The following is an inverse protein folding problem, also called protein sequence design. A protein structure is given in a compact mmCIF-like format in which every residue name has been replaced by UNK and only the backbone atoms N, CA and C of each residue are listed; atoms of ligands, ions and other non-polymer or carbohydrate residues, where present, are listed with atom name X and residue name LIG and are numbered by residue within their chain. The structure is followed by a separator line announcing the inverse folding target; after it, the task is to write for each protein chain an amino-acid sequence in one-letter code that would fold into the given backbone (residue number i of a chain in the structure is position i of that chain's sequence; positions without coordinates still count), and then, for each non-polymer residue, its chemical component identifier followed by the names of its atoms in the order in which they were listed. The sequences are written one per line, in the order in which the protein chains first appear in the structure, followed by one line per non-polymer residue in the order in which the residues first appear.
data_IF_236865579947
#
_entry.id   IF_236865579947
#
_cell.length_a   1.000
_cell.length_b   1.000
_cell.length_c   1.000
_cell.angle_alpha   90.00
_cell.angle_beta   90.00
_cell.angle_gamma   90.00
#
_symmetry.space_group_name_H-M   'P 1'
#
loop_
_entity.id
_entity.type
_entity.pdbx_description
1 polymer ?
#
# COMPACT_ATOMS: atom_id res chain seq x y z
N UNK A 1 4.87 -62.46 -11.52
CA UNK A 1 4.44 -61.14 -11.17
C UNK A 1 5.42 -59.92 -10.53
N UNK A 2 5.32 -59.13 -11.26
CA UNK A 2 5.91 -58.17 -10.69
C UNK A 2 4.97 -57.03 -9.88
N UNK A 3 5.20 -56.67 -9.11
CA UNK A 3 5.06 -55.80 -8.39
C UNK A 3 4.97 -54.36 -8.73
N UNK A 4 3.96 -53.82 -9.37
CA UNK A 4 3.39 -52.33 -9.32
C UNK A 4 3.47 -51.76 -8.01
N UNK A 5 4.95 -51.14 -8.22
CA UNK A 5 4.95 -49.93 -6.88
C UNK A 5 4.43 -48.23 -7.65
N UNK A 6 3.23 -47.99 -6.31
CA UNK A 6 2.49 -46.33 -7.24
C UNK A 6 4.04 -45.75 -7.14
N UNK A 7 4.01 -44.94 -8.13
CA UNK A 7 5.04 -43.75 -8.04
C UNK A 7 4.56 -43.23 -6.99
N UNK A 8 4.99 -42.76 -5.77
CA UNK A 8 4.91 -41.97 -4.97
C UNK A 8 5.92 -40.54 -5.22
N UNK A 9 5.45 -39.78 -6.00
CA UNK A 9 6.15 -38.76 -6.47
C UNK A 9 5.42 -37.77 -6.02
N UNK A 10 4.25 -37.46 -5.27
CA UNK A 10 3.62 -36.63 -4.73
C UNK A 10 4.00 -35.86 -3.35
N UNK A 11 4.38 -37.11 -2.76
CA UNK A 11 5.04 -36.34 -0.69
C UNK A 11 6.26 -36.29 -0.65
N UNK A 12 6.93 -35.20 -1.75
CA UNK A 12 8.36 -34.51 -1.76
C UNK A 12 8.04 -33.37 -1.87
N UNK A 13 6.76 -32.72 -2.48
CA UNK A 13 6.24 -31.53 -2.95
C UNK A 13 6.34 -30.50 -1.42
N UNK A 14 7.05 -29.42 -1.65
CA UNK A 14 6.74 -28.72 -0.58
C UNK A 14 5.70 -28.01 -0.43
N UNK A 15 4.93 -28.08 1.10
CA UNK A 15 3.65 -27.37 1.61
C UNK A 15 3.47 -25.95 0.43
N UNK A 16 2.30 -25.61 0.02
CA UNK A 16 1.77 -24.37 -0.37
C UNK A 16 1.89 -23.69 0.90
N UNK A 17 2.09 -22.39 0.75
CA UNK A 17 1.60 -21.19 1.54
C UNK A 17 0.22 -20.64 1.59
N UNK A 18 -0.34 -21.03 3.04
CA UNK A 18 -1.67 -21.30 2.99
C UNK A 18 -2.36 -19.51 2.87
N UNK A 19 -1.85 -18.30 2.62
CA UNK A 19 -2.05 -17.61 2.10
C UNK A 19 -2.63 -17.47 0.66
N UNK A 20 -1.92 -18.15 -0.19
CA UNK A 20 -2.16 -18.79 -1.45
C UNK A 20 -3.46 -19.57 -1.92
N UNK A 21 -4.07 -18.78 -2.47
CA UNK A 21 -5.09 -19.87 -3.31
C UNK A 21 -4.69 -20.60 -3.87
N UNK A 22 -5.68 -21.75 -4.16
CA UNK A 22 -5.46 -22.83 -4.73
C UNK A 22 -5.01 -22.77 -6.79
N UNK A 23 -5.60 -21.89 -6.87
CA UNK A 23 -5.96 -21.75 -8.57
C UNK A 23 -4.30 -20.63 -8.97
N UNK A 24 -3.74 -19.90 -7.89
CA UNK A 24 -2.51 -19.89 -7.94
C UNK A 24 -1.55 -20.95 -7.80
N UNK A 25 -1.69 -22.15 -7.23
CA UNK A 25 -0.81 -22.73 -6.57
C UNK A 25 -0.42 -23.85 -7.57
N UNK A 26 -1.73 -24.23 -8.05
CA UNK A 26 -1.64 -25.77 -8.89
C UNK A 26 -0.61 -25.16 -9.95
N UNK A 27 -0.87 -24.01 -11.18
CA UNK A 27 -0.11 -23.36 -11.76
C UNK A 27 1.37 -23.39 -11.66
N UNK A 28 1.65 -23.04 -10.64
CA UNK A 28 2.81 -22.80 -10.31
C UNK A 28 3.86 -24.03 -10.10
N UNK A 29 3.11 -25.10 -9.43
CA UNK A 29 3.94 -26.39 -9.23
C UNK A 29 3.89 -26.97 -10.30
N UNK A 30 2.80 -26.90 -11.52
CA UNK A 30 2.97 -27.37 -13.03
C UNK A 30 4.46 -26.88 -13.90
N UNK A 31 4.84 -25.59 -13.49
CA UNK A 31 6.14 -25.12 -14.52
C UNK A 31 7.20 -25.20 -14.29
N UNK A 32 7.96 -25.40 -15.36
CA UNK A 32 9.37 -25.59 -15.13
C UNK A 32 10.18 -24.79 -14.34
N UNK A 33 11.71 -25.26 -14.33
CA UNK A 33 12.19 -24.00 -13.14
C UNK A 33 12.76 -22.74 -13.97
N UNK A 34 12.67 -22.75 -15.43
CA UNK A 34 13.17 -21.95 -16.14
C UNK A 34 12.06 -21.22 -16.20
N UNK A 35 10.95 -21.19 -16.13
CA UNK A 35 9.72 -20.19 -15.91
C UNK A 35 9.40 -19.83 -14.59
N UNK A 36 9.72 -21.00 -13.50
CA UNK A 36 9.82 -20.09 -11.99
C UNK A 36 10.54 -19.24 -11.49
N UNK A 37 11.77 -19.30 -12.46
CA UNK A 37 12.36 -17.89 -12.41
C UNK A 37 12.10 -16.56 -12.96
N UNK A 38 11.62 -17.21 -14.39
CA UNK A 38 10.73 -15.30 -14.53
C UNK A 38 9.41 -14.83 -14.23
N UNK A 39 8.80 -16.39 -13.23
CA UNK A 39 8.15 -15.86 -12.32
C UNK A 39 8.27 -14.89 -11.28
N UNK A 40 9.34 -15.22 -10.31
CA UNK A 40 9.83 -14.55 -9.47
C UNK A 40 10.37 -13.06 -10.22
N UNK A 41 11.11 -13.09 -11.09
CA UNK A 41 11.55 -11.88 -11.66
C UNK A 41 10.41 -10.96 -11.77
N UNK A 42 9.28 -11.49 -12.37
CA UNK A 42 8.25 -11.12 -12.31
C UNK A 42 7.68 -10.68 -11.26
N UNK A 43 7.47 -11.07 -10.53
CA UNK A 43 6.64 -11.21 -9.07
C UNK A 43 7.38 -10.07 -8.45
N UNK A 44 9.22 -10.13 -8.07
CA UNK A 44 9.91 -8.85 -7.31
C UNK A 44 9.54 -7.62 -8.15
N UNK A 45 9.29 -7.42 -9.78
CA UNK A 45 9.14 -6.24 -10.62
C UNK A 45 7.19 -5.46 -10.05
N UNK A 46 6.52 -6.41 -9.81
CA UNK A 46 5.08 -6.24 -9.08
C UNK A 46 5.18 -5.66 -7.93
N UNK A 47 5.88 -6.11 -7.11
CA UNK A 47 6.02 -5.82 -5.67
C UNK A 47 6.82 -4.47 -5.50
N UNK A 48 8.10 -4.51 -6.68
CA UNK A 48 8.51 -2.79 -6.61
C UNK A 48 7.63 -2.16 -7.06
N UNK A 49 6.54 -2.01 -8.37
CA UNK A 49 5.76 -1.47 -8.92
C UNK A 49 4.78 -1.06 -7.97
N UNK A 50 4.13 -1.83 -7.00
CA UNK A 50 2.71 -2.08 -6.21
C UNK A 50 3.20 -0.97 -4.92
N UNK A 51 5.11 -1.07 -4.36
CA UNK A 51 5.34 -0.58 -3.36
C UNK A 51 5.84 0.77 -3.35
N UNK A 52 5.54 1.16 -4.53
CA UNK A 52 6.65 2.68 -5.26
C UNK A 52 5.79 4.27 -4.15
N UNK A 53 6.92 4.63 -4.02
CA UNK A 53 6.37 5.67 -3.69
C UNK A 53 5.53 6.68 -4.05
N UNK A 54 4.44 7.30 -3.30
CA UNK A 54 3.07 8.23 -3.70
C UNK A 54 3.74 9.18 -4.27
N UNK A 55 3.80 9.73 -5.71
CA UNK A 55 3.80 10.79 -5.91
C UNK A 55 3.24 12.38 -5.52
N UNK A 56 3.83 13.16 -5.58
CA UNK A 56 3.04 14.48 -5.28
C UNK A 56 2.25 15.29 -6.19
N UNK A 57 1.09 15.45 -6.20
CA UNK A 57 0.29 16.08 -7.52
C UNK A 57 -0.90 15.00 -8.57
N UNK A 58 -1.42 14.05 -7.46
CA UNK A 58 -2.69 13.39 -8.03
C UNK A 58 -2.42 12.55 -9.48
N UNK A 59 -1.78 12.02 -9.90
CA UNK A 59 -2.02 10.94 -11.10
C UNK A 59 -0.52 10.42 -10.68
N UNK A 60 -0.43 8.88 -10.50
CA UNK A 60 -0.20 7.93 -11.26
C UNK A 60 -1.55 7.87 -12.19
N UNK A 61 -1.45 7.86 -13.39
CA UNK A 61 -2.52 7.68 -14.67
C UNK A 61 -2.38 6.24 -14.88
N UNK A 62 -3.01 5.57 -13.73
CA UNK A 62 -3.63 4.22 -13.66
C UNK A 62 -5.21 4.94 -13.83
N UNK A 63 -5.82 4.67 -14.97
CA UNK A 63 -7.24 4.69 -15.32
C UNK A 63 -8.16 3.83 -14.89
N UNK A 64 -9.44 3.60 -14.33
CA UNK A 64 -10.33 3.69 -13.61
C UNK A 64 -9.95 3.78 -12.18
N UNK A 65 -10.65 5.21 -11.66
CA UNK A 65 -11.15 5.55 -10.25
C UNK A 65 -12.93 5.52 -10.81
N UNK A 66 -13.50 4.99 -10.52
CA UNK A 66 -14.89 5.07 -10.99
C UNK A 66 -15.48 6.47 -9.85
N UNK A 67 -15.68 7.64 -9.74
CA UNK A 67 -16.99 8.54 -9.22
C UNK A 67 -16.69 9.08 -8.37
N UNK A 68 -16.78 10.13 -8.66
CA UNK A 68 -17.00 11.51 -7.74
C UNK A 68 -15.81 11.96 -6.21
N UNK A 69 -14.72 12.08 -7.14
CA UNK A 69 -14.35 12.82 -5.96
C UNK A 69 -13.11 14.33 -6.30
N UNK A 70 -14.21 15.04 -6.15
CA UNK A 70 -14.07 17.18 -6.27
C UNK A 70 -12.19 17.00 -5.78
N UNK A 71 -11.46 17.39 -6.61
CA UNK A 71 -9.75 17.17 -6.46
C UNK A 71 -9.80 19.05 -5.38
N UNK A 72 -9.75 18.45 -4.05
CA UNK A 72 -9.46 18.81 -3.09
C UNK A 72 -8.23 19.36 -3.00
N UNK A 73 -7.44 20.04 -3.99
CA UNK A 73 -6.14 20.37 -3.41
C UNK A 73 -5.48 20.48 -2.17
N UNK A 74 -4.42 19.92 -1.47
CA UNK A 74 -3.93 20.04 -0.27
C UNK A 74 -2.61 20.68 -0.47
N UNK A 75 -2.15 21.33 0.35
CA UNK A 75 -0.49 21.74 0.36
C UNK A 75 0.46 20.75 0.50
N UNK A 76 1.33 20.68 -0.49
CA UNK A 76 2.07 19.40 -0.22
C UNK A 76 3.50 19.70 -0.06
N UNK A 77 4.27 18.78 1.06
CA UNK A 77 5.35 19.67 1.03
C UNK A 77 6.61 18.75 0.32
N UNK A 78 7.57 19.29 -0.27
CA UNK A 78 8.52 19.39 -1.31
C UNK A 78 9.86 17.90 -1.31
N UNK A 79 9.85 17.61 0.20
CA UNK A 79 10.39 16.24 0.30
C UNK A 79 9.76 14.98 0.76
N UNK A 80 10.13 14.22 -0.31
CA UNK A 80 9.57 12.77 0.04
C UNK A 80 10.30 11.63 0.79
N UNK A 81 10.56 11.80 2.25
CA UNK A 81 11.59 10.55 2.62
C UNK A 81 11.45 9.46 2.06
N UNK A 82 10.23 8.57 1.16
CA UNK A 82 10.02 7.62 0.66
C UNK A 82 10.88 6.94 -0.31
N UNK A 83 11.16 8.32 -0.87
CA UNK A 83 11.86 7.67 -2.26
C UNK A 83 13.23 7.09 -2.00
N UNK A 84 13.92 7.78 -0.84
CA UNK A 84 15.42 7.36 -0.39
C UNK A 84 15.56 6.23 0.23
N UNK A 85 13.82 5.40 0.66
CA UNK A 85 13.92 4.20 1.18
C UNK A 85 13.93 2.93 0.38
N UNK A 86 14.48 2.18 1.13
CA UNK A 86 15.07 0.88 0.00
C UNK A 86 13.15 -0.12 -0.03
N UNK A 87 12.91 -0.96 -0.98
CA UNK A 87 11.76 -1.51 -1.27
C UNK A 87 11.19 -1.86 0.01
N UNK A 88 12.05 -3.44 0.50
CA UNK A 88 11.80 -4.00 1.69
C UNK A 88 11.12 -2.96 2.73
N UNK A 89 12.14 -1.70 2.96
CA UNK A 89 11.82 -1.67 4.63
C UNK A 89 10.26 -0.48 4.06
N UNK A 90 10.47 -0.01 2.87
CA UNK A 90 9.20 0.87 2.07
C UNK A 90 7.73 -0.28 3.10
N UNK A 91 7.74 -1.72 2.39
CA UNK A 91 6.82 -2.82 2.45
C UNK A 91 6.72 -2.65 3.86
N UNK A 92 7.60 -2.97 4.76
CA UNK A 92 7.87 -3.05 6.14
C UNK A 92 6.55 -1.54 7.41
N UNK A 93 6.90 -0.50 6.15
CA UNK A 93 6.55 0.59 7.21
C UNK A 93 4.74 1.26 6.30
N UNK A 94 4.64 0.55 5.52
CA UNK A 94 3.19 0.25 4.59
C UNK A 94 2.74 -0.46 5.66
N UNK A 95 2.88 -1.33 5.93
CA UNK A 95 2.12 -2.62 6.72
C UNK A 95 2.03 -1.92 8.33
N UNK A 96 2.75 -1.59 8.78
CA UNK A 96 3.02 -0.81 10.38
C UNK A 96 1.84 0.40 10.45
N UNK A 97 2.01 1.28 9.40
CA UNK A 97 0.62 2.08 9.18
C UNK A 97 -0.50 1.96 8.90
N UNK A 98 -0.69 0.88 8.32
CA UNK A 98 -1.51 0.04 7.27
C UNK A 98 -2.74 -0.34 8.96
N UNK A 99 -1.79 -0.99 10.17
CA UNK A 99 -2.42 -1.85 10.81
C UNK A 99 -2.59 -0.64 12.01
N UNK A 100 -1.76 0.66 12.24
CA UNK A 100 -1.57 1.65 13.42
C UNK A 100 -2.73 1.96 13.63
N UNK A 101 -3.24 2.42 14.96
CA UNK A 101 -4.32 2.86 15.37
C UNK A 101 -4.70 4.31 15.21
N UNK A 102 -5.98 4.79 15.34
CA UNK A 102 -6.05 6.24 14.85
C UNK A 102 -5.63 7.31 15.85
N UNK A 103 -5.53 6.66 17.50
CA UNK A 103 -4.82 7.73 18.72
C UNK A 103 -3.30 7.80 18.09
N UNK A 104 -2.46 6.12 17.94
CA UNK A 104 -1.27 6.45 17.78
C UNK A 104 -0.96 7.13 16.12
N UNK A 105 -1.56 7.62 15.55
CA UNK A 105 -1.57 8.25 14.09
C UNK A 105 -1.67 9.69 14.16
N UNK A 106 -2.84 10.06 15.33
CA UNK A 106 -2.54 11.52 15.54
C UNK A 106 -1.69 12.14 16.62
N UNK A 107 -1.01 11.17 17.38
CA UNK A 107 0.15 11.10 18.17
C UNK A 107 1.98 11.78 17.43
N UNK A 108 1.80 11.13 16.22
CA UNK A 108 3.12 11.37 15.43
C UNK A 108 2.99 12.87 14.48
N UNK A 109 3.76 13.63 15.20
CA UNK A 109 4.20 14.89 14.18
C UNK A 109 3.86 14.30 12.42
N UNK A 110 4.47 14.99 12.02
CA UNK A 110 4.24 15.73 9.99
C UNK A 110 5.84 14.37 9.53
N UNK A 111 6.54 15.29 10.87
CA UNK A 111 8.14 14.73 10.05
C UNK A 111 8.10 13.12 10.07
N UNK A 112 7.72 12.74 11.31
CA UNK A 112 7.26 11.16 11.58
C UNK A 112 6.26 10.50 10.21
N UNK A 113 5.21 11.13 10.71
CA UNK A 113 3.99 10.49 9.56
C UNK A 113 4.87 10.55 7.70
N UNK A 114 5.73 11.32 7.46
CA UNK A 114 6.74 11.59 5.75
C UNK A 114 7.29 10.20 6.13
N UNK A 115 7.73 9.13 7.15
CA UNK A 115 8.15 7.91 7.09
C UNK A 115 7.24 6.40 6.50
N UNK A 116 6.23 7.07 6.78
CA UNK A 116 4.62 6.47 5.94
C UNK A 116 3.99 6.43 4.58
N UNK A 117 4.32 7.85 4.72
CA UNK A 117 3.37 8.32 3.27
C UNK A 117 3.60 9.78 3.04
N UNK A 118 2.96 10.20 2.11
CA UNK A 118 2.91 11.87 1.87
C UNK A 118 1.44 12.42 3.02
N UNK A 119 2.17 13.59 3.53
CA UNK A 119 1.20 14.59 4.07
C UNK A 119 0.81 15.17 3.40
N UNK A 120 -0.66 15.17 3.50
CA UNK A 120 -1.41 16.04 3.36
C UNK A 120 -2.72 17.03 4.15
N UNK A 121 -2.88 18.06 3.93
CA UNK A 121 -3.52 18.97 4.52
C UNK A 121 -4.78 19.24 4.10
N UNK A 122 -5.82 18.48 4.14
CA UNK A 122 -7.26 18.84 3.19
C UNK A 122 -7.73 20.18 4.50
N UNK A 123 -8.49 21.09 3.35
CA UNK A 123 -9.56 21.94 4.29
C UNK A 123 -10.35 21.39 3.31
N UNK A 124 -11.44 20.88 4.91
CA UNK A 124 -12.86 20.80 4.44
C UNK A 124 -14.01 21.83 4.04
N UNK A 125 -14.38 22.42 3.27
CA UNK A 125 -15.90 22.96 3.03
C UNK A 125 -16.55 23.08 4.02
N UNK A 126 -16.96 24.25 5.16
CA UNK A 126 -18.16 24.36 5.57
C UNK A 126 -19.26 24.52 5.04
N UNK A 127 -20.74 23.66 5.24
CA UNK A 127 -21.57 24.03 4.57
C UNK A 127 -22.68 25.03 5.10
N UNK A 128 -23.17 25.49 4.36
CA UNK A 128 -24.42 26.61 4.81
C UNK A 128 -25.40 26.62 6.34
N UNK A 129 -24.62 27.56 7.23
CA UNK A 129 -24.70 27.48 8.59
C UNK A 129 -23.48 27.59 9.28
N UNK A 130 -22.31 26.90 9.01
CA UNK A 130 -21.51 27.02 9.81
C UNK A 130 -20.60 28.72 11.22
N UNK A 131 -21.34 28.94 12.29
CA UNK A 131 -20.62 29.63 12.37
C UNK A 131 -19.63 30.45 13.29
N UNK A 132 -19.07 29.10 13.33
CA UNK A 132 -17.81 28.96 13.94
C UNK A 132 -16.99 27.52 13.44
N UNK A 133 -16.34 27.80 12.22
CA UNK A 133 -15.91 26.41 11.95
C UNK A 133 -15.03 25.57 13.10
N UNK A 134 -15.26 24.66 13.53
CA UNK A 134 -14.27 23.87 14.40
C UNK A 134 -13.82 22.67 13.39
N UNK A 135 -14.20 22.62 12.30
CA UNK A 135 -13.81 22.43 11.20
C UNK A 135 -12.29 22.55 10.36
N UNK A 136 -11.07 22.19 11.43
CA UNK A 136 -9.98 22.60 11.20
C UNK A 136 -9.57 22.09 9.97
N UNK A 137 -8.25 22.49 9.06
CA UNK A 137 -7.18 21.53 8.34
C UNK A 137 -7.01 20.61 9.00
N UNK A 138 -7.15 19.43 8.34
CA UNK A 138 -6.85 17.80 8.47
C UNK A 138 -5.87 17.08 7.43
N UNK A 139 -4.81 16.66 8.84
CA UNK A 139 -3.88 15.99 8.22
C UNK A 139 -4.26 14.66 7.91
N UNK A 140 -3.84 14.04 6.48
CA UNK A 140 -3.49 13.08 6.74
C UNK A 140 -2.75 12.39 5.84
N UNK A 141 -2.30 11.15 6.04
CA UNK A 141 -0.79 10.44 5.61
C UNK A 141 -1.68 9.84 4.32
N UNK A 142 -0.93 9.85 3.03
CA UNK A 142 -1.60 9.20 1.77
C UNK A 142 -0.73 8.57 1.66
N UNK A 143 -0.61 6.70 1.63
CA UNK A 143 0.29 5.94 0.72
C UNK A 143 -0.29 4.84 0.24
N UNK A 144 0.31 3.77 -0.20
CA UNK A 144 0.05 2.63 -1.23
C UNK A 144 -0.14 1.70 0.05
N UNK A 145 -1.25 1.05 0.14
CA UNK A 145 -1.77 -0.06 1.15
C UNK A 145 -1.05 -1.46 0.63
N UNK A 146 -0.83 -2.04 1.57
CA UNK A 146 -0.25 -3.83 1.12
C UNK A 146 -0.86 -4.38 -0.44
N UNK A 147 -2.04 -3.89 -0.68
CA UNK A 147 -2.67 -4.42 -2.35
C UNK A 147 -1.65 -3.41 -3.43
N UNK A 148 -1.08 -2.60 -2.53
CA UNK A 148 -0.57 -1.39 -3.85
C UNK A 148 -1.22 -0.03 -4.10
N UNK A 149 -2.80 -0.38 -3.38
CA UNK A 149 -3.64 1.02 -3.97
C UNK A 149 -3.58 2.33 -3.07
N UNK A 150 -3.09 3.35 -3.37
CA UNK A 150 -3.31 5.08 -3.08
C UNK A 150 -4.02 4.71 -2.16
N UNK A 151 -4.13 5.47 -1.05
CA UNK A 151 -5.45 5.40 0.23
C UNK A 151 -4.74 6.49 1.33
N UNK A 152 -5.57 6.94 1.92
CA UNK A 152 -5.26 8.11 3.04
C UNK A 152 -6.18 7.74 4.30
N UNK A 153 -5.36 7.70 5.18
CA UNK A 153 -5.60 8.18 6.71
C UNK A 153 -5.12 9.16 7.13
N UNK A 154 -6.72 9.50 8.19
CA UNK A 154 -6.53 10.80 8.69
C UNK A 154 -5.41 10.44 10.26
N UNK A 155 -4.89 11.66 10.26
CA UNK A 155 -3.84 11.71 11.01
C UNK A 155 -3.96 13.18 12.21
N UNK A 156 -4.72 13.40 12.45
CA UNK A 156 -5.34 14.41 13.30
C UNK A 156 -5.87 15.95 12.70
N UNK A 157 -6.19 16.91 13.07
CA UNK A 157 -6.36 18.54 12.93
C UNK A 157 -4.73 19.18 12.52
N UNK A 158 -4.44 19.96 11.58
CA UNK A 158 -3.40 20.51 11.04
C UNK A 158 -3.67 21.52 11.98
N UNK A 159 -2.60 21.84 13.22
CA UNK A 159 -2.64 22.56 13.89
C UNK A 159 -2.25 24.16 12.90
N UNK A 160 -3.27 24.79 13.17
CA UNK A 160 -3.93 26.07 12.62
C UNK A 160 -2.76 26.72 14.09
N UNK A 161 -2.09 27.84 12.87
CA UNK A 161 -1.13 29.05 13.75
C UNK A 161 -2.49 29.94 14.47
#
# INVERSE_FOLDING_TARGET
MASDSPDSTDDDLPEPPDELANWVVDPLQSQSIPKLERVIEYAEELIAHKSRPVSVGGADESEEADGTGEVRGGETVDTLPQKDQPAPERRRRQKEFEEMSKSERIALSDEQLRRYGTVEIRKLDCGPGCKQCPHGPYRYCVFRNSKGTVTSKYAGKASGE
#
